data_IF_923839750391
#
_entry.id   IF_923839750391
#
_cell.length_a   1.000
_cell.length_b   1.000
_cell.length_c   1.000
_cell.angle_alpha   90.00
_cell.angle_beta   90.00
_cell.angle_gamma   90.00
#
_symmetry.space_group_name_H-M   'P 1'
#
loop_
_entity.id
_entity.type
_entity.pdbx_description
1 polymer ?
#
# COMPACT_ATOMS: atom_id res chain seq x y z
N UNK A 1 34.54 -53.60 4.81
CA UNK A 1 33.18 -53.28 4.70
C UNK A 1 33.01 -52.06 4.41
N UNK A 2 33.40 -51.35 3.94
CA UNK A 2 33.92 -49.96 3.30
C UNK A 2 33.61 -49.70 2.18
N UNK A 3 31.79 -49.88 1.97
CA UNK A 3 31.34 -49.81 0.20
C UNK A 3 30.65 -48.85 0.66
N UNK A 4 30.44 -47.39 -0.36
CA UNK A 4 29.60 -47.33 -1.04
C UNK A 4 28.82 -46.04 -0.15
N UNK A 5 29.21 -44.56 0.10
CA UNK A 5 28.64 -43.64 0.43
C UNK A 5 29.02 -42.07 -0.75
N UNK A 6 29.25 -42.20 -1.81
CA UNK A 6 29.40 -41.57 -3.00
C UNK A 6 28.40 -41.43 -4.27
N UNK A 7 27.40 -41.52 -3.79
CA UNK A 7 26.27 -41.30 -4.58
C UNK A 7 25.03 -40.08 -4.48
N UNK A 8 25.49 -39.18 -3.50
CA UNK A 8 24.85 -37.83 -3.45
C UNK A 8 25.37 -36.57 -3.85
N UNK A 9 26.28 -36.57 -4.69
CA UNK A 9 26.99 -35.11 -4.87
C UNK A 9 26.56 -34.82 -6.53
N UNK A 10 26.02 -35.91 -7.15
CA UNK A 10 25.86 -35.66 -8.76
C UNK A 10 24.85 -35.28 -9.44
N UNK A 11 23.94 -34.55 -8.25
CA UNK A 11 22.43 -34.26 -8.42
C UNK A 11 22.39 -33.24 -9.70
N UNK A 12 23.56 -32.74 -10.36
CA UNK A 12 23.61 -31.92 -11.15
C UNK A 12 24.13 -31.97 -12.49
N UNK A 13 24.44 -33.15 -12.71
CA UNK A 13 25.78 -33.48 -13.74
C UNK A 13 24.89 -33.71 -15.46
N UNK A 14 23.67 -33.73 -15.22
CA UNK A 14 22.50 -33.91 -16.15
C UNK A 14 21.64 -32.68 -16.66
N UNK A 15 22.24 -31.58 -15.88
CA UNK A 15 21.63 -30.49 -16.14
C UNK A 15 21.92 -29.93 -17.67
N UNK A 16 20.70 -30.53 -18.33
CA UNK A 16 20.67 -30.06 -20.11
C UNK A 16 20.24 -29.09 -20.43
N UNK A 17 21.20 -28.09 -20.77
CA UNK A 17 20.69 -26.87 -20.91
C UNK A 17 20.17 -26.80 -22.48
N UNK A 18 19.02 -27.39 -22.42
CA UNK A 18 17.91 -27.42 -23.62
C UNK A 18 17.01 -26.67 -22.64
N UNK A 19 17.43 -25.40 -21.99
CA UNK A 19 16.31 -24.15 -21.69
C UNK A 19 15.92 -23.48 -22.88
N UNK A 20 14.61 -23.89 -23.04
CA UNK A 20 13.75 -22.84 -23.96
C UNK A 20 13.08 -22.12 -22.96
N UNK A 21 13.75 -20.77 -23.51
CA UNK A 21 13.96 -19.64 -22.40
C UNK A 21 12.83 -19.40 -22.54
N UNK A 22 11.68 -19.06 -21.84
CA UNK A 22 10.48 -18.40 -21.70
C UNK A 22 10.28 -17.64 -22.96
N UNK A 23 10.36 -17.62 -24.13
CA UNK A 23 10.55 -17.15 -25.43
C UNK A 23 10.91 -15.73 -24.90
N UNK A 24 11.59 -14.98 -25.82
CA UNK A 24 11.17 -13.44 -26.07
C UNK A 24 9.26 -13.52 -26.20
N UNK A 25 8.83 -14.50 -27.28
CA UNK A 25 7.61 -14.17 -27.16
C UNK A 25 6.59 -13.50 -25.78
N UNK A 26 6.94 -14.67 -24.79
CA UNK A 26 6.10 -14.46 -23.27
C UNK A 26 6.66 -13.00 -22.53
N UNK A 27 7.89 -13.10 -22.96
CA UNK A 27 8.28 -11.48 -22.33
C UNK A 27 7.76 -10.20 -23.09
N UNK A 28 7.55 -10.23 -24.15
CA UNK A 28 7.05 -9.60 -25.37
C UNK A 28 5.52 -9.68 -25.14
N UNK A 29 5.01 -10.59 -24.79
CA UNK A 29 3.69 -10.57 -24.15
C UNK A 29 3.12 -9.85 -22.80
N UNK A 30 4.04 -10.01 -21.83
CA UNK A 30 3.62 -9.27 -20.50
C UNK A 30 4.01 -7.96 -20.82
N UNK A 31 5.00 -7.64 -21.54
CA UNK A 31 5.67 -5.78 -21.67
C UNK A 31 4.31 -5.56 -22.38
N UNK A 32 3.76 -6.32 -23.52
CA UNK A 32 2.55 -5.70 -24.54
C UNK A 32 1.56 -5.66 -23.84
N UNK A 33 1.15 -6.46 -23.00
CA UNK A 33 0.03 -6.19 -22.12
C UNK A 33 -0.13 -5.66 -21.03
N UNK A 34 0.93 -4.91 -20.17
CA UNK A 34 1.08 -3.98 -19.38
C UNK A 34 1.13 -2.26 -19.95
N UNK A 35 1.64 -2.25 -20.90
CA UNK A 35 1.80 -1.23 -21.93
C UNK A 35 0.10 -1.11 -22.63
N UNK A 36 -0.47 -2.10 -23.18
CA UNK A 36 -1.76 -1.93 -23.53
C UNK A 36 -2.85 -1.77 -22.31
N UNK A 37 -2.34 -2.20 -21.10
CA UNK A 37 -2.97 -2.23 -19.64
C UNK A 37 -3.32 -0.49 -19.25
N UNK A 38 -1.69 -0.37 -19.22
CA UNK A 38 -1.33 1.25 -19.13
C UNK A 38 -2.30 2.35 -20.00
N UNK A 39 -2.40 2.13 -21.33
CA UNK A 39 -2.75 2.74 -22.33
C UNK A 39 -4.76 2.75 -22.44
N UNK A 40 -5.04 1.56 -22.22
CA UNK A 40 -6.23 1.49 -21.85
C UNK A 40 -6.87 2.37 -20.63
N UNK A 41 -6.46 2.40 -19.47
CA UNK A 41 -7.07 2.97 -18.23
C UNK A 41 -7.01 4.62 -18.88
N UNK A 42 -6.13 5.40 -19.52
CA UNK A 42 -6.36 6.71 -19.74
C UNK A 42 -7.22 6.46 -21.24
N UNK A 43 -7.19 5.80 -21.98
CA UNK A 43 -8.55 5.65 -23.01
C UNK A 43 -9.70 5.98 -22.17
N UNK A 44 -9.96 4.76 -21.19
CA UNK A 44 -10.92 4.87 -20.54
C UNK A 44 -12.19 5.83 -20.23
N UNK A 45 -10.85 6.71 -19.19
CA UNK A 45 -11.34 7.88 -18.58
C UNK A 45 -11.34 8.94 -19.62
N UNK A 46 -11.08 9.24 -20.58
CA UNK A 46 -11.41 9.93 -21.78
C UNK A 46 -12.81 9.68 -22.05
N UNK A 47 -12.82 8.13 -22.56
CA UNK A 47 -14.00 7.70 -23.25
C UNK A 47 -15.31 8.03 -21.70
N UNK A 48 -15.16 8.07 -20.80
CA UNK A 48 -15.90 8.56 -19.62
C UNK A 48 -16.72 9.82 -19.85
N UNK A 49 -15.70 10.76 -19.61
CA UNK A 49 -15.71 12.06 -19.47
C UNK A 49 -16.35 13.06 -20.96
N UNK A 50 -16.26 11.94 -22.09
CA UNK A 50 -16.86 12.40 -23.10
C UNK A 50 -18.12 11.69 -23.35
N UNK A 51 -18.62 10.47 -22.00
CA UNK A 51 -19.15 10.05 -22.28
C UNK A 51 -20.86 11.07 -20.95
N UNK A 52 -20.17 11.65 -20.45
CA UNK A 52 -20.44 12.51 -19.49
C UNK A 52 -20.66 13.67 -20.16
N UNK A 53 -20.05 14.62 -20.64
CA UNK A 53 -20.13 15.41 -21.22
C UNK A 53 -21.59 15.41 -22.82
N UNK A 54 -21.59 13.97 -22.86
CA UNK A 54 -22.93 13.85 -23.44
C UNK A 54 -24.16 13.76 -23.09
N UNK A 55 -24.24 13.22 -22.35
CA UNK A 55 -25.30 13.48 -20.72
C UNK A 55 -25.72 14.52 -20.34
N UNK A 56 -24.70 15.63 -19.94
CA UNK A 56 -25.23 16.43 -19.65
C UNK A 56 -24.99 17.70 -21.03
N UNK A 57 -25.29 17.56 -22.25
CA UNK A 57 -25.43 18.24 -23.29
C UNK A 57 -27.02 17.90 -23.67
N UNK A 58 -27.23 16.58 -23.24
CA UNK A 58 -28.74 16.05 -23.29
C UNK A 58 -30.07 17.07 -22.47
N UNK A 59 -29.35 16.96 -20.97
CA UNK A 59 -30.14 17.78 -20.30
C UNK A 59 -30.31 18.82 -20.63
N UNK A 60 -29.36 19.29 -21.21
CA UNK A 60 -29.51 21.08 -21.31
C UNK A 60 -30.59 21.27 -22.42
N UNK A 61 -30.41 20.64 -23.67
CA UNK A 61 -31.46 19.99 -24.94
C UNK A 61 -32.90 20.08 -24.71
N UNK A 62 -32.77 19.38 -22.82
CA UNK A 62 -34.08 19.63 -22.64
C UNK A 62 -34.92 20.88 -21.94
N UNK A 63 -33.74 21.38 -21.22
CA UNK A 63 -34.61 22.51 -20.94
C UNK A 63 -34.63 23.58 -21.24
N UNK A 64 -33.95 23.82 -22.53
CA UNK A 64 -33.61 24.60 -23.77
C UNK A 64 -34.89 24.73 -24.32
N UNK A 65 -35.43 22.90 -24.48
CA UNK A 65 -36.70 22.80 -25.21
C UNK A 65 -37.77 23.36 -24.08
N UNK A 66 -37.83 22.85 -22.95
CA UNK A 66 -38.89 23.75 -22.26
C UNK A 66 -39.06 24.76 -22.01
N UNK A 67 -38.15 25.83 -22.01
CA UNK A 67 -38.28 27.11 -22.05
C UNK A 67 -38.87 27.60 -22.88
N UNK A 68 -38.31 27.17 -24.44
CA UNK A 68 -39.13 27.81 -25.46
C UNK A 68 -40.36 27.82 -25.89
N UNK A 69 -41.09 26.26 -25.04
CA UNK A 69 -42.80 26.08 -25.01
C UNK A 69 -43.09 26.70 -24.19
N UNK A 70 -42.54 26.81 -23.18
CA UNK A 70 -43.22 28.77 -22.50
C UNK A 70 -43.02 29.76 -22.96
N UNK A 71 -41.89 30.20 -23.18
CA UNK A 71 -41.82 31.52 -23.65
C UNK A 71 -43.24 32.11 -24.95
N UNK A 72 -43.16 30.53 -25.96
CA UNK A 72 -44.51 30.43 -27.03
C UNK A 72 -45.79 30.91 -26.40
N UNK A 73 -45.93 30.04 -25.19
CA UNK A 73 -47.17 30.15 -24.43
C UNK A 73 -47.65 31.81 -24.11
N UNK A 74 -46.48 32.09 -23.39
CA UNK A 74 -46.85 33.55 -22.97
C UNK A 74 -47.09 34.97 -23.42
N UNK A 75 -46.30 34.55 -25.20
CA UNK A 75 -46.53 35.80 -25.77
C UNK A 75 -48.17 35.62 -26.42
N UNK A 76 -48.86 34.46 -26.56
CA UNK A 76 -50.10 33.77 -27.07
C UNK A 76 -51.38 34.79 -26.39
N UNK A 77 -51.21 35.05 -24.33
CA UNK A 77 -51.80 35.36 -23.72
C UNK A 77 -52.42 37.20 -23.33
N UNK A 78 -50.79 37.82 -23.97
CA UNK A 78 -51.12 39.05 -23.69
C UNK A 78 -51.52 39.83 -24.86
N UNK A 79 -52.37 39.04 -25.95
CA UNK A 79 -53.30 40.11 -26.95
C UNK A 79 -54.41 39.72 -26.68
N UNK A 80 -54.59 39.09 -25.66
CA UNK A 80 -56.49 38.16 -25.25
C UNK A 80 -56.71 39.74 -24.18
N UNK A 81 -55.78 40.60 -23.35
CA UNK A 81 -56.44 40.99 -22.10
C UNK A 81 -56.63 42.86 -22.74
N UNK A 82 -56.21 43.06 -23.37
CA UNK A 82 -56.23 44.53 -23.72
C UNK A 82 -57.45 45.23 -23.97
N UNK A 83 -58.85 44.52 -23.72
CA UNK A 83 -60.21 44.95 -24.00
C UNK A 83 -60.88 44.44 -23.06
N UNK A 84 -60.88 44.87 -21.59
CA UNK A 84 -61.84 45.12 -20.68
C UNK A 84 -61.48 46.26 -19.26
N UNK A 85 -61.35 47.11 -19.05
CA UNK A 85 -61.66 47.47 -17.78
C UNK A 85 -61.12 48.76 -17.31
N UNK A 86 -61.45 49.76 -17.56
CA UNK A 86 -61.68 51.19 -16.79
C UNK A 86 -62.19 50.98 -15.75
N UNK A 87 -61.86 51.31 -14.48
CA UNK A 87 -62.29 52.05 -13.27
C UNK A 87 -62.34 51.12 -12.19
N UNK A 88 -61.20 50.92 -11.49
CA UNK A 88 -61.71 51.36 -9.81
C UNK A 88 -60.94 52.18 -9.10
N UNK A 89 -61.00 53.17 -8.35
CA UNK A 89 -60.44 53.54 -7.50
C UNK A 89 -59.77 53.03 -5.70
N UNK A 90 -58.84 53.08 -5.59
CA UNK A 90 -59.02 53.54 -4.01
C UNK A 90 -57.98 52.56 -2.89
N UNK A 91 -56.44 52.58 -2.37
CA UNK A 91 -56.54 52.26 -0.71
C UNK A 91 -55.65 51.34 -0.70
N UNK A 92 -54.25 51.89 -0.44
CA UNK A 92 -54.01 51.85 1.00
C UNK A 92 -52.26 51.17 1.20
N UNK A 93 -51.86 51.67 1.87
CA UNK A 93 -50.80 51.20 3.02
C UNK A 93 -49.75 50.57 2.38
N UNK A 94 -48.23 51.91 2.87
CA UNK A 94 -47.34 52.00 3.46
C UNK A 94 -46.95 50.00 3.78
N UNK A 95 -45.74 49.82 3.78
CA UNK A 95 -44.61 50.00 5.18
C UNK A 95 -43.41 49.25 4.25
N UNK A 96 -42.24 50.10 4.72
CA UNK A 96 -40.70 49.55 5.18
C UNK A 96 -40.00 48.82 4.11
N UNK A 97 -38.94 49.36 4.04
CA UNK A 97 -38.06 49.36 3.47
C UNK A 97 -37.10 48.26 4.49
N UNK A 98 -36.48 46.83 4.13
CA UNK A 98 -35.17 46.52 4.57
C UNK A 98 -34.29 45.76 2.94
N UNK A 99 -33.52 46.72 2.80
CA UNK A 99 -32.22 46.56 1.60
C UNK A 99 -31.02 45.49 2.42
N UNK A 100 -31.21 43.95 1.33
CA UNK A 100 -29.93 43.26 1.88
C UNK A 100 -29.02 43.15 0.54
N UNK A 101 -27.90 43.95 0.28
CA UNK A 101 -27.30 43.93 -0.91
C UNK A 101 -26.84 42.31 -0.78
N UNK A 102 -26.46 42.27 -2.57
CA UNK A 102 -25.68 41.57 -2.67
C UNK A 102 -24.00 41.83 -2.95
N UNK A 103 -23.05 41.08 -2.21
CA UNK A 103 -22.05 41.26 -1.96
C UNK A 103 -21.33 40.48 -3.36
N UNK A 104 -21.19 41.26 -4.38
CA UNK A 104 -20.41 40.76 -5.14
C UNK A 104 -19.06 41.22 -4.83
N UNK A 105 -18.32 40.25 -4.95
CA UNK A 105 -16.67 40.39 -5.17
C UNK A 105 -15.96 38.98 -6.19
N UNK A 106 -15.80 40.32 -7.41
CA UNK A 106 -14.70 39.65 -8.15
C UNK A 106 -12.79 40.02 -7.58
N UNK A 107 -12.33 39.39 -8.14
CA UNK A 107 -10.55 40.07 -7.80
C UNK A 107 -10.12 38.76 -7.09
N UNK A 108 -9.20 38.12 -7.78
CA UNK A 108 -8.23 38.32 -8.70
C UNK A 108 -7.99 36.92 -9.05
N UNK A 109 -6.97 37.10 -10.75
CA UNK A 109 -6.17 36.71 -11.14
C UNK A 109 -4.60 36.37 -10.34
N UNK A 110 -4.25 35.31 -10.59
CA UNK A 110 -2.85 34.59 -10.59
C UNK A 110 -2.82 33.84 -11.93
N UNK A 111 -2.34 33.87 -12.47
CA UNK A 111 -1.61 32.52 -13.47
C UNK A 111 -0.34 32.78 -13.45
N UNK A 112 -0.14 31.53 -13.27
CA UNK A 112 1.44 31.27 -12.84
C UNK A 112 1.54 29.59 -13.49
N UNK A 113 2.23 29.48 -14.76
CA UNK A 113 2.59 28.02 -15.07
C UNK A 113 3.89 27.68 -14.75
N UNK A 114 3.58 26.51 -13.32
CA UNK A 114 5.19 25.72 -13.00
C UNK A 114 4.83 24.34 -14.18
N UNK A 115 5.67 24.64 -15.31
CA UNK A 115 6.59 23.76 -15.77
C UNK A 115 7.47 22.92 -15.28
N UNK A 116 7.03 22.17 -14.21
CA UNK A 116 7.96 20.97 -13.84
C UNK A 116 8.31 19.78 -14.27
N UNK A 117 9.48 20.12 -15.07
CA UNK A 117 9.84 19.17 -15.64
C UNK A 117 10.97 17.78 -14.57
N UNK A 118 9.78 16.58 -14.79
CA UNK A 118 10.23 15.19 -14.29
C UNK A 118 11.49 15.16 -14.73
N UNK A 119 12.86 15.59 -14.08
CA UNK A 119 14.02 15.08 -14.50
C UNK A 119 13.84 13.08 -14.36
N UNK A 120 13.86 12.46 -15.39
CA UNK A 120 14.01 10.84 -15.17
C UNK A 120 15.54 10.61 -14.77
N UNK A 121 15.28 10.59 -13.10
CA UNK A 121 17.31 9.61 -12.91
C UNK A 121 17.52 8.27 -13.19
N UNK A 122 17.54 8.25 -14.93
CA UNK A 122 18.15 7.43 -14.93
C UNK A 122 19.87 7.08 -14.20
N UNK A 123 19.37 6.06 -13.00
CA UNK A 123 21.00 5.76 -12.32
C UNK A 123 21.15 4.30 -12.53
N UNK A 124 22.46 3.77 -13.43
CA UNK A 124 23.19 3.17 -13.24
C UNK A 124 22.91 1.70 -12.92
N UNK A 125 22.21 0.78 -13.61
CA UNK A 125 22.94 -0.49 -13.77
C UNK A 125 24.56 -0.72 -13.88
N UNK A 126 24.97 -0.61 -12.08
CA UNK A 126 26.07 -1.02 -11.57
C UNK A 126 26.39 -2.83 -12.20
N UNK A 127 26.86 -3.30 -12.66
CA UNK A 127 27.91 -4.34 -12.88
C UNK A 127 27.92 -5.08 -12.19
N UNK A 128 27.46 -6.56 -11.60
CA UNK A 128 27.86 -7.44 -10.26
C UNK A 128 28.47 -8.42 -11.73
N UNK A 129 30.07 -7.75 -11.60
CA UNK A 129 31.00 -9.26 -11.74
C UNK A 129 31.55 -9.66 -9.97
N UNK A 130 31.57 -10.81 -10.75
CA UNK A 130 33.11 -11.32 -9.64
C UNK A 130 32.54 -12.26 -8.05
N UNK A 131 31.45 -12.62 -7.82
CA UNK A 131 31.25 -13.35 -6.43
C UNK A 131 31.50 -14.65 -6.65
N UNK A 132 33.89 -15.19 -6.58
CA UNK A 132 33.90 -16.23 -6.51
C UNK A 132 33.29 -17.20 -5.52
N UNK A 133 33.36 -18.23 -5.47
CA UNK A 133 32.16 -19.48 -5.24
C UNK A 133 33.30 -20.07 -4.06
N UNK A 134 33.24 -19.33 -3.26
CA UNK A 134 34.36 -19.66 -1.92
C UNK A 134 32.96 -21.02 -1.69
N UNK A 135 32.85 -22.12 -1.28
CA UNK A 135 31.67 -23.26 -1.29
C UNK A 135 31.53 -23.34 -0.05
N UNK A 136 30.16 -22.66 0.55
CA UNK A 136 29.43 -22.77 2.27
C UNK A 136 29.47 -24.49 1.86
N UNK A 137 29.88 -24.97 3.33
CA UNK A 137 29.65 -26.71 3.38
C UNK A 137 28.12 -26.62 4.09
N UNK A 138 27.09 -27.06 3.55
CA UNK A 138 25.94 -26.93 4.03
C UNK A 138 25.39 -28.20 5.26
N UNK A 139 27.12 -28.86 5.65
CA UNK A 139 26.66 -29.64 7.09
C UNK A 139 26.84 -28.83 7.85
N UNK A 140 26.90 -27.68 8.20
CA UNK A 140 26.86 -26.39 9.38
C UNK A 140 25.39 -26.06 9.96
N UNK A 141 24.40 -25.95 8.51
CA UNK A 141 23.29 -25.27 8.94
C UNK A 141 22.64 -26.62 9.22
N UNK A 142 22.24 -27.91 9.35
CA UNK A 142 21.88 -29.08 10.00
C UNK A 142 22.07 -29.31 11.48
N UNK A 143 23.42 -29.32 11.81
CA UNK A 143 24.15 -29.50 12.81
C UNK A 143 23.63 -29.01 13.92
N UNK A 144 23.19 -27.18 13.62
CA UNK A 144 22.78 -26.05 14.19
C UNK A 144 21.07 -26.22 15.23
N UNK A 145 20.01 -27.00 13.80
CA UNK A 145 18.82 -26.94 14.56
C UNK A 145 18.96 -28.12 15.13
N UNK A 146 19.00 -29.13 14.64
CA UNK A 146 19.56 -30.42 15.68
C UNK A 146 19.85 -30.08 17.40
N UNK A 147 20.82 -29.33 17.31
CA UNK A 147 21.47 -28.94 18.62
C UNK A 147 20.05 -28.49 19.74
N UNK A 148 19.29 -27.24 18.71
CA UNK A 148 18.33 -26.90 19.60
C UNK A 148 16.88 -27.15 20.21
N UNK A 149 16.86 -28.34 19.44
CA UNK A 149 15.62 -28.98 19.98
C UNK A 149 15.78 -29.58 21.06
N UNK A 150 17.25 -30.41 21.25
CA UNK A 150 17.51 -31.34 22.14
C UNK A 150 17.48 -30.28 23.55
N UNK A 151 17.74 -28.88 23.70
CA UNK A 151 17.81 -27.86 24.42
C UNK A 151 16.27 -27.54 25.03
N UNK A 152 15.83 -27.65 24.34
CA UNK A 152 14.25 -27.10 24.52
C UNK A 152 13.63 -28.43 25.48
N UNK A 153 13.95 -29.96 24.76
CA UNK A 153 13.65 -31.05 25.60
C UNK A 153 14.22 -31.74 27.33
N UNK A 154 15.00 -30.54 27.59
CA UNK A 154 15.99 -30.65 28.93
C UNK A 154 15.31 -29.83 29.79
N UNK A 155 15.04 -28.53 29.10
CA UNK A 155 14.86 -27.71 30.15
C UNK A 155 13.24 -27.86 30.73
N UNK A 156 12.01 -28.94 29.67
CA UNK A 156 10.79 -29.12 30.35
C UNK A 156 11.10 -30.08 31.09
N UNK A 157 11.53 -30.79 31.59
CA UNK A 157 12.08 -31.90 32.53
C UNK A 157 12.41 -31.57 34.32
N UNK A 158 13.17 -30.31 33.89
CA UNK A 158 13.68 -29.68 35.44
C UNK A 158 12.22 -29.05 35.91
N UNK A 159 11.63 -28.11 34.69
CA UNK A 159 10.67 -27.41 35.93
C UNK A 159 9.39 -28.57 36.11
N UNK A 160 9.27 -29.54 35.72
CA UNK A 160 8.21 -30.69 36.71
C UNK A 160 8.88 -31.59 37.74
N UNK A 161 9.91 -31.27 38.15
CA UNK A 161 10.74 -31.80 39.18
C UNK A 161 10.49 -30.36 40.54
N UNK A 162 10.01 -29.03 40.42
CA UNK A 162 10.51 -28.34 41.11
C UNK A 162 8.36 -28.02 41.50
N UNK A 163 7.58 -28.67 40.83
CA UNK A 163 6.27 -28.61 41.32
C UNK A 163 5.29 -29.33 42.46
N UNK A 164 6.22 -30.27 43.32
CA UNK A 164 5.93 -31.02 44.21
C UNK A 164 5.61 -30.26 45.59
N UNK A 165 5.21 -29.10 45.64
CA UNK A 165 4.53 -28.68 46.73
C UNK A 165 3.43 -28.79 47.41
N UNK A 166 3.64 -29.33 48.64
CA UNK A 166 2.93 -29.86 49.51
C UNK A 166 2.71 -29.38 50.85
N UNK A 167 1.74 -28.20 50.81
CA UNK A 167 1.71 -27.77 52.24
C UNK A 167 0.61 -26.13 52.01
N UNK A 168 -0.78 -26.35 52.50
CA UNK A 168 -1.78 -25.15 52.24
C UNK A 168 -1.84 -24.25 52.84
N UNK A 169 -0.87 -24.01 54.20
CA UNK A 169 -0.92 -23.61 55.24
C UNK A 169 -0.31 -21.92 55.25
N UNK A 170 0.13 -21.58 53.91
CA UNK A 170 1.29 -20.70 53.56
C UNK A 170 0.35 -19.63 52.90
N UNK A 171 -1.25 -19.91 52.41
CA UNK A 171 -2.11 -18.89 51.73
C UNK A 171 -1.67 -17.02 52.12
N UNK A 172 -1.70 -17.22 53.63
CA UNK A 172 -2.10 -15.99 54.41
C UNK A 172 -0.60 -15.04 54.46
N UNK A 173 0.42 -15.32 53.73
CA UNK A 173 2.05 -14.57 53.70
C UNK A 173 2.18 -14.09 52.31
N UNK A 174 1.52 -14.75 51.75
CA UNK A 174 1.69 -14.59 50.13
C UNK A 174 0.95 -13.25 49.35
N UNK A 175 -0.24 -12.63 50.58
CA UNK A 175 -0.55 -11.53 50.19
C UNK A 175 -0.01 -10.14 50.08
N UNK A 176 0.72 -10.11 51.45
CA UNK A 176 1.63 -8.79 51.56
C UNK A 176 2.76 -9.16 50.70
N UNK A 177 3.59 -10.09 50.44
CA UNK A 177 4.88 -9.91 49.50
C UNK A 177 4.71 -9.87 47.98
N UNK A 178 3.76 -10.01 47.11
CA UNK A 178 3.09 -9.69 45.93
C UNK A 178 3.02 -8.07 45.63
N UNK A 179 2.81 -7.23 46.55
CA UNK A 179 2.72 -5.71 46.55
C UNK A 179 4.35 -5.23 46.64
N UNK A 180 5.30 -5.74 47.32
CA UNK A 180 6.63 -5.54 47.15
C UNK A 180 7.52 -6.45 45.96
N UNK A 181 7.04 -7.42 45.37
CA UNK A 181 7.43 -8.05 44.45
C UNK A 181 7.34 -7.49 43.35
N UNK A 182 5.63 -6.69 43.16
CA UNK A 182 5.57 -5.77 42.04
C UNK A 182 6.35 -4.72 41.60
N UNK A 183 7.02 -3.99 42.52
CA UNK A 183 8.07 -3.19 42.41
C UNK A 183 9.09 -3.70 42.67
N UNK A 184 9.67 -4.32 42.67
CA UNK A 184 10.99 -5.48 42.26
C UNK A 184 10.78 -5.92 40.82
N UNK A 185 9.77 -6.11 40.95
CA UNK A 185 9.20 -6.20 39.17
C UNK A 185 9.93 -5.06 38.27
N UNK A 186 9.38 -4.33 38.53
CA UNK A 186 9.53 -3.29 37.53
C UNK A 186 10.81 -2.75 36.99
N UNK A 187 11.72 -2.20 38.22
CA UNK A 187 12.95 -2.20 38.39
C UNK A 187 14.39 -3.24 37.42
N UNK A 188 13.39 -4.48 37.44
CA UNK A 188 14.67 -5.58 36.52
C UNK A 188 13.71 -5.90 35.00
N UNK A 189 13.56 -5.21 34.43
CA UNK A 189 12.54 -4.94 33.47
C UNK A 189 13.74 -4.00 32.76
N UNK A 190 13.97 -2.87 33.53
CA UNK A 190 14.61 -1.85 32.69
C UNK A 190 16.06 -2.06 32.68
N UNK A 191 16.50 -3.41 33.90
CA UNK A 191 18.33 -4.10 33.83
C UNK A 191 17.49 -5.33 33.02
N UNK A 192 16.92 -5.99 32.66
CA UNK A 192 16.73 -6.56 31.34
C UNK A 192 17.07 -5.31 30.20
N UNK A 193 16.54 -4.29 29.46
CA UNK A 193 16.18 -4.39 28.69
C UNK A 193 18.04 -3.21 28.37
N UNK A 194 18.37 -3.19 29.79
CA UNK A 194 20.21 -2.34 29.47
C UNK A 194 20.88 -2.83 29.13
N UNK A 195 20.59 -4.48 29.95
CA UNK A 195 21.94 -5.33 29.36
C UNK A 195 22.34 -6.26 28.01
N UNK A 196 20.92 -5.91 27.09
CA UNK A 196 21.04 -6.68 25.80
C UNK A 196 21.75 -5.57 24.98
N UNK A 197 22.04 -3.61 25.17
CA UNK A 197 22.67 -3.04 24.03
C UNK A 197 24.11 -3.36 24.19
N UNK A 198 25.30 -3.33 25.33
CA UNK A 198 26.28 -4.03 25.09
C UNK A 198 26.75 -5.50 24.53
N UNK A 199 25.13 -6.59 24.58
CA UNK A 199 25.64 -7.66 24.11
C UNK A 199 25.09 -7.73 22.83
N UNK A 200 24.59 -6.67 21.99
CA UNK A 200 23.99 -6.38 20.79
C UNK A 200 25.28 -5.64 20.30
N UNK A 201 25.61 -4.13 20.83
CA UNK A 201 26.97 -3.89 20.02
C UNK A 201 28.14 -5.06 20.31
N UNK A 202 28.22 -6.00 20.76
CA UNK A 202 29.50 -6.49 20.85
C UNK A 202 29.14 -7.73 19.96
N UNK A 203 28.13 -8.60 20.01
CA UNK A 203 27.14 -9.23 18.69
C UNK A 203 27.22 -7.96 17.17
N UNK A 204 26.87 -6.95 17.03
CA UNK A 204 27.79 -6.23 16.24
C UNK A 204 29.04 -5.63 15.88
N UNK A 205 30.06 -6.67 17.00
CA UNK A 205 31.42 -6.52 16.37
C UNK A 205 31.46 -8.22 15.01
N UNK A 206 31.42 -7.19 13.98
CA UNK A 206 32.24 -7.61 12.94
C UNK A 206 32.18 -9.04 12.45
N UNK A 207 31.39 -9.78 12.35
CA UNK A 207 30.96 -11.03 11.38
C UNK A 207 30.92 -9.96 10.04
N UNK A 208 31.78 -11.13 9.11
CA UNK A 208 31.74 -10.86 7.47
C UNK A 208 30.12 -10.52 6.92
N UNK A 209 29.85 -12.19 7.95
CA UNK A 209 28.07 -11.60 7.38
C UNK A 209 27.35 -10.52 7.79
N UNK A 210 27.21 -9.99 9.36
CA UNK A 210 26.62 -8.95 9.70
C UNK A 210 26.87 -7.87 8.65
N UNK A 211 28.02 -7.48 8.31
CA UNK A 211 28.45 -6.67 7.80
C UNK A 211 27.36 -6.18 6.15
N UNK A 212 27.73 -7.70 5.69
CA UNK A 212 27.03 -8.08 4.43
C UNK A 212 25.45 -7.60 4.42
N UNK A 213 24.62 -8.61 5.32
CA UNK A 213 23.56 -8.18 5.56
C UNK A 213 23.15 -6.57 6.04
N UNK A 214 24.16 -5.71 6.87
CA UNK A 214 24.08 -4.63 7.68
C UNK A 214 23.96 -3.85 5.83
N UNK A 215 24.77 -3.92 5.08
CA UNK A 215 24.78 -3.26 3.73
C UNK A 215 23.47 -3.88 2.74
N UNK A 216 22.65 -4.24 3.16
CA UNK A 216 21.86 -4.48 2.39
C UNK A 216 20.51 -4.24 2.93
N UNK A 217 20.29 -4.15 4.24
CA UNK A 217 19.65 -3.70 5.27
C UNK A 217 19.33 -1.78 5.03
N UNK A 218 20.87 -1.38 4.96
CA UNK A 218 20.61 0.39 4.48
C UNK A 218 19.93 0.95 3.58
N UNK A 219 20.00 0.45 2.11
CA UNK A 219 18.86 0.84 1.48
C UNK A 219 17.45 0.66 1.81
N UNK A 220 17.02 -0.47 2.46
CA UNK A 220 15.58 -1.13 2.78
C UNK A 220 15.20 0.03 4.01
N UNK A 221 16.23 0.41 4.77
CA UNK A 221 15.81 1.37 5.98
C UNK A 221 15.88 2.40 5.63
N UNK A 222 16.56 2.94 4.95
CA UNK A 222 16.79 4.28 4.05
C UNK A 222 15.34 4.60 3.10
N UNK A 223 14.69 3.40 2.57
CA UNK A 223 13.57 3.96 1.02
C UNK A 223 12.53 4.03 2.30
N UNK A 224 12.20 2.90 3.53
CA UNK A 224 11.41 3.12 4.58
C UNK A 224 10.98 4.30 5.48
N UNK A 225 12.12 5.18 5.79
CA UNK A 225 12.33 6.26 6.22
C UNK A 225 11.42 7.34 5.44
N UNK A 226 12.06 7.28 4.04
CA UNK A 226 11.85 8.56 3.32
C UNK A 226 9.94 8.80 3.02
N UNK A 227 9.97 6.93 2.96
CA UNK A 227 8.49 6.82 2.31
C UNK A 227 7.56 7.69 4.03
N UNK A 228 8.13 7.08 4.98
CA UNK A 228 7.39 7.48 6.14
C UNK A 228 7.20 9.31 6.42
N UNK A 229 8.44 9.84 5.90
CA UNK A 229 8.67 11.44 6.19
C UNK A 229 7.80 11.77 4.83
N UNK A 230 7.34 11.46 3.70
CA UNK A 230 6.95 11.97 2.35
C UNK A 230 4.79 11.68 2.61
N UNK A 231 4.56 10.67 3.51
CA UNK A 231 3.16 10.48 3.74
C UNK A 231 3.10 11.45 5.10
N UNK A 232 3.69 11.81 6.07
CA UNK A 232 3.62 12.81 6.94
C UNK A 232 3.74 14.31 6.08
N UNK A 233 4.26 14.48 5.39
CA UNK A 233 4.69 15.80 4.26
C UNK A 233 3.52 16.13 3.80
N UNK A 234 2.93 14.46 3.08
CA UNK A 234 1.05 14.31 2.17
C UNK A 234 0.42 14.97 3.15
N UNK A 235 -0.01 14.42 4.52
CA UNK A 235 -1.07 14.40 5.45
C UNK A 235 -0.87 15.91 6.04
N UNK A 236 0.35 16.76 6.05
CA UNK A 236 0.92 18.19 6.65
C UNK A 236 0.12 19.42 5.28
N UNK A 237 0.47 18.91 4.21
CA UNK A 237 -0.15 19.48 3.51
C UNK A 237 -1.67 19.48 3.04
N UNK A 238 -2.30 18.41 2.97
CA UNK A 238 -3.62 17.99 2.93
C UNK A 238 -4.42 18.82 3.92
N UNK A 239 -3.58 18.52 5.35
CA UNK A 239 -4.57 19.01 6.25
C UNK A 239 -4.43 20.68 6.46
N UNK A 240 -3.33 21.16 6.04
CA UNK A 240 -3.54 22.72 5.73
C UNK A 240 -3.52 23.65 5.12
N UNK A 241 -4.02 23.08 3.83
CA UNK A 241 -4.26 23.48 2.04
C UNK A 241 -6.23 22.98 1.92
N UNK A 242 -6.47 21.98 2.35
CA UNK A 242 -8.04 21.71 1.99
C UNK A 242 -8.83 21.52 3.68
N UNK A 243 -8.18 21.48 4.49
CA UNK A 243 -8.99 22.06 5.78
C UNK A 243 -9.42 20.67 6.32
N UNK A 244 -10.07 20.70 7.61
CA UNK A 244 -10.43 18.70 8.33
C UNK A 244 -11.24 17.99 7.64
N UNK A 245 -12.18 18.53 6.84
CA UNK A 245 -12.82 17.96 6.23
C UNK A 245 -12.38 16.55 4.68
N UNK A 246 -11.86 17.57 4.18
CA UNK A 246 -11.38 17.25 3.22
C UNK A 246 -9.85 16.03 3.85
N UNK A 247 -9.42 15.99 4.68
CA UNK A 247 -8.74 15.49 5.59
C UNK A 247 -9.19 13.87 6.02
N UNK A 248 -10.36 14.25 6.69
CA UNK A 248 -11.50 12.84 6.90
C UNK A 248 -11.27 11.91 5.60
N UNK A 249 -11.85 12.74 4.58
CA UNK A 249 -12.31 11.91 2.94
C UNK A 249 -10.77 11.22 2.85
N UNK A 250 -9.68 12.03 2.56
CA UNK A 250 -8.60 11.35 2.78
C UNK A 250 -7.99 10.17 3.31
N UNK A 251 -8.51 10.19 4.27
CA UNK A 251 -8.04 9.36 5.56
C UNK A 251 -8.82 7.84 4.99
N UNK A 252 -9.77 7.98 5.17
CA UNK A 252 -10.98 6.91 4.68
C UNK A 252 -10.51 6.60 3.05
N UNK A 253 -10.08 6.92 2.40
CA UNK A 253 -9.41 6.80 0.99
C UNK A 253 -8.09 5.93 1.06
N UNK A 254 -7.24 6.59 1.90
CA UNK A 254 -6.10 6.19 2.32
C UNK A 254 -5.87 4.58 3.44
N UNK A 255 -6.59 4.33 4.40
CA UNK A 255 -7.35 3.20 4.82
C UNK A 255 -7.76 2.16 3.85
N UNK A 256 -8.52 2.42 2.49
CA UNK A 256 -9.28 1.61 2.16
C UNK A 256 -8.16 1.15 0.79
N UNK A 257 -7.43 2.38 0.06
CA UNK A 257 -6.09 1.73 -0.41
C UNK A 257 -5.01 1.05 -0.24
N UNK A 258 -4.69 1.39 1.02
CA UNK A 258 -4.01 0.32 2.01
C UNK A 258 -4.17 -0.95 2.23
N UNK A 259 -5.81 -1.29 2.48
CA UNK A 259 -6.22 -2.91 2.42
C UNK A 259 -5.91 -3.67 0.75
N UNK A 260 -6.03 -2.65 0.28
CA UNK A 260 -6.17 -3.51 -1.31
C UNK A 260 -4.15 -3.20 -1.88
N UNK A 261 -3.85 -2.33 -1.31
CA UNK A 261 -2.38 -2.53 -1.23
C UNK A 261 -1.46 -3.39 -0.79
N UNK A 262 -1.57 -4.03 0.32
CA UNK A 262 -1.48 -5.16 1.58
C UNK A 262 -1.91 -5.98 1.04
N UNK A 263 -3.36 -6.73 0.39
CA UNK A 263 -3.43 -7.95 -0.57
C UNK A 263 -2.74 -8.13 -1.55
N UNK A 264 -2.16 -6.98 -2.95
CA UNK A 264 -0.98 -6.89 -3.58
C UNK A 264 0.43 -7.64 -3.21
N UNK A 265 0.45 -6.99 -1.96
CA UNK A 265 1.93 -7.44 -0.41
C UNK A 265 1.59 -8.94 -0.58
N UNK A 266 0.70 -9.36 0.03
CA UNK A 266 0.92 -10.98 -0.12
C UNK A 266 1.32 -11.70 -1.02
N UNK A 267 0.59 -11.24 -2.45
CA UNK A 267 1.91 -11.94 -3.53
C UNK A 267 3.12 -12.02 -3.38
N UNK A 268 3.80 -10.66 -3.18
CA UNK A 268 5.27 -10.49 -3.50
C UNK A 268 6.04 -11.04 -2.43
N UNK A 269 5.29 -11.19 -1.19
CA UNK A 269 5.73 -11.84 -0.52
C UNK A 269 6.08 -13.32 0.01
N UNK A 270 4.85 -14.06 -0.96
CA UNK A 270 4.98 -15.48 -0.98
C UNK A 270 5.56 -15.65 -2.39
N UNK A 271 5.85 -14.73 -2.89
CA UNK A 271 7.13 -14.98 -4.12
C UNK A 271 8.29 -14.62 -3.69
N UNK A 272 8.88 -14.14 -3.10
CA UNK A 272 10.07 -14.29 -2.32
C UNK A 272 10.73 -15.32 -1.74
N UNK A 273 9.50 -15.66 -0.79
CA UNK A 273 9.87 -17.35 -0.56
C UNK A 273 10.20 -18.46 -1.66
N UNK A 274 9.24 -18.29 -2.74
CA UNK A 274 9.24 -19.34 -3.70
C UNK A 274 10.84 -19.06 -4.23
N UNK A 275 11.03 -17.73 -4.71
CA UNK A 275 12.18 -17.42 -5.43
C UNK A 275 13.51 -18.14 -4.58
N UNK A 276 13.53 -17.27 -3.03
CA UNK A 276 14.29 -18.18 -2.34
C UNK A 276 14.63 -19.43 -2.41
N UNK A 277 13.83 -20.43 -2.50
CA UNK A 277 13.42 -22.06 -2.37
C UNK A 277 14.54 -22.17 -3.60
N UNK A 278 14.14 -21.74 -5.13
CA UNK A 278 14.47 -22.14 -6.04
C UNK A 278 16.12 -21.43 -6.24
N UNK A 279 16.32 -20.59 -5.83
CA UNK A 279 17.59 -19.96 -5.52
C UNK A 279 18.42 -21.24 -4.90
N UNK A 280 18.29 -21.31 -3.25
CA UNK A 280 19.08 -22.26 -2.77
C UNK A 280 19.07 -23.37 -3.36
N UNK A 281 18.09 -23.99 -4.10
CA UNK A 281 18.03 -25.44 -4.88
C UNK A 281 19.35 -24.91 -5.92
N UNK A 282 19.89 -23.83 -6.51
CA UNK A 282 20.33 -24.04 -7.48
C UNK A 282 19.70 -23.60 -8.59
N UNK A 283 18.84 -23.86 -9.01
CA UNK A 283 18.12 -23.80 -9.92
C UNK A 283 17.98 -22.27 -10.18
N UNK A 284 18.43 -21.49 -11.08
CA UNK A 284 18.09 -20.21 -11.44
C UNK A 284 17.03 -19.91 -12.40
N UNK A 285 16.93 -20.52 -13.35
CA UNK A 285 15.85 -20.72 -14.36
C UNK A 285 14.65 -20.72 -13.69
N UNK A 286 14.27 -21.91 -12.64
CA UNK A 286 12.78 -21.68 -11.78
C UNK A 286 12.72 -20.34 -11.41
N UNK A 287 13.65 -20.00 -10.48
CA UNK A 287 13.46 -18.69 -9.87
C UNK A 287 13.10 -17.62 -11.23
N UNK A 288 13.84 -17.59 -12.12
CA UNK A 288 13.27 -16.35 -13.38
C UNK A 288 11.87 -17.06 -13.33
N UNK A 289 11.23 -18.21 -13.86
CA UNK A 289 9.92 -18.45 -14.28
C UNK A 289 8.92 -17.96 -13.16
N UNK A 290 9.42 -18.14 -12.02
CA UNK A 290 8.26 -17.90 -10.97
C UNK A 290 8.51 -16.01 -10.65
N UNK A 291 9.54 -15.38 -11.54
CA UNK A 291 9.25 -14.20 -11.68
C UNK A 291 8.96 -13.25 -12.37
N UNK A 292 8.42 -14.26 -13.91
CA UNK A 292 7.90 -13.80 -15.09
C UNK A 292 6.29 -14.12 -14.44
N UNK A 293 6.05 -15.41 -13.68
CA UNK A 293 4.99 -15.60 -12.98
C UNK A 293 4.44 -14.55 -12.45
N UNK A 294 4.71 -13.95 -11.28
CA UNK A 294 4.72 -13.03 -10.20
C UNK A 294 3.86 -11.78 -10.69
N UNK A 295 4.69 -11.60 -11.95
CA UNK A 295 4.73 -10.36 -12.86
C UNK A 295 3.12 -10.24 -13.22
N UNK A 296 3.35 -11.28 -14.16
CA UNK A 296 1.94 -12.33 -15.19
C UNK A 296 0.42 -11.55 -13.77
N UNK A 297 0.77 -12.51 -12.75
CA UNK A 297 -0.15 -12.61 -11.63
C UNK A 297 -0.44 -11.52 -10.95
N UNK A 298 0.60 -10.05 -10.51
CA UNK A 298 0.66 -8.87 -10.39
C UNK A 298 -0.55 -8.43 -11.24
N UNK A 299 0.28 -8.35 -12.26
CA UNK A 299 -0.71 -7.23 -13.26
C UNK A 299 -2.24 -7.69 -13.96
N UNK A 300 -2.42 -8.75 -13.64
CA UNK A 300 -3.83 -9.77 -13.69
C UNK A 300 -4.69 -9.20 -13.02
N UNK A 301 -4.19 -9.44 -11.11
CA UNK A 301 -4.88 -9.01 -10.11
C UNK A 301 -4.65 -7.27 -9.86
N UNK A 302 -4.00 -6.95 -10.35
CA UNK A 302 -4.49 -5.30 -10.11
C UNK A 302 -5.62 -4.88 -11.29
N UNK A 303 -5.66 -5.00 -12.00
CA UNK A 303 -6.61 -5.00 -13.58
C UNK A 303 -8.01 -4.71 -12.56
N UNK A 304 -8.40 -5.96 -12.35
CA UNK A 304 -9.52 -5.71 -11.39
C UNK A 304 -9.99 -4.85 -9.69
N UNK A 305 -8.55 -4.88 -9.18
CA UNK A 305 -9.08 -3.55 -8.32
C UNK A 305 -8.85 -2.42 -9.32
N UNK A 306 -8.32 -1.74 -9.91
CA UNK A 306 -8.06 -0.60 -10.52
C UNK A 306 -9.66 -0.47 -10.65
N UNK A 307 -10.54 -1.35 -11.76
CA UNK A 307 -12.00 -1.16 -12.35
C UNK A 307 -12.68 -1.04 -10.77
N UNK A 308 -12.41 -1.74 -9.48
CA UNK A 308 -13.08 -1.68 -8.68
C UNK A 308 -12.99 -0.16 -7.59
N UNK A 309 -11.84 0.18 -7.62
CA UNK A 309 -11.51 1.43 -7.59
C UNK A 309 -11.92 2.71 -8.27
N UNK A 310 -12.16 2.51 -9.80
CA UNK A 310 -12.54 3.30 -10.06
C UNK A 310 -14.15 3.22 -10.27
N UNK A 311 -14.49 2.51 -9.64
CA UNK A 311 -16.98 2.80 -9.13
C UNK A 311 -16.64 3.04 -8.08
N UNK A 312 -15.96 2.77 -6.92
CA UNK A 312 -15.75 2.79 -5.96
C UNK A 312 -15.69 4.00 -4.97
N UNK A 313 -14.51 5.13 -5.77
CA UNK A 313 -14.21 6.53 -5.41
C UNK A 313 -15.01 7.39 -6.01
N UNK A 314 -16.09 7.46 -7.24
CA UNK A 314 -16.88 8.10 -7.28
C UNK A 314 -18.02 7.74 -6.67
N UNK A 315 -18.75 6.93 -6.35
CA UNK A 315 -19.77 6.62 -5.12
C UNK A 315 -19.71 7.18 -4.01
N UNK A 316 -17.85 7.14 -3.61
CA UNK A 316 -17.82 7.69 -2.69
C UNK A 316 -17.76 9.15 -2.42
N UNK A 317 -16.86 9.53 -3.58
CA UNK A 317 -16.73 11.09 -3.73
C UNK A 317 -17.94 11.56 -3.81
N UNK A 318 -18.91 11.29 -4.35
CA UNK A 318 -20.58 12.16 -4.60
C UNK A 318 -21.53 12.09 -3.51
N UNK A 319 -21.31 11.07 -2.80
CA UNK A 319 -21.68 11.05 -1.30
C UNK A 319 -20.93 12.25 0.34
N UNK A 320 -20.31 12.83 -0.22
CA UNK A 320 -19.63 13.61 0.66
C UNK A 320 -19.74 15.18 -0.14
#
# INVERSE_FOLDING_TARGET
>A
MSENFESGRDGFVDYIESTIDPGHSVLIATITFGILSQLLIPCMVILENRYRERSRNKRRETYSTHEKRLGANSKSGLDRDTLCSTDESSNMSQSTSSSTGPNQRANNSHNEPFAQKQRVSSGSSEQYEGWDNEGWDDRHLEETIERGDNELKFDSRQRRKKLNIKDPSDVTLRENKTVVDLERSERHWWMCMCMDLNYVVSLAKGDKETKRILRLSLPFTTMALVEAVLENVKLIVVGHYLGTDALVALAVADVLLGFSADFLMGIIDSHATLCSHALGAGNNHLAGQYIQLVVGLYTLCYIPFIVIWYFLVYDAMIWW
#
